data_IF_475884530771
#
_entry.id   IF_475884530771
#
_cell.length_a   1.000
_cell.length_b   1.000
_cell.length_c   1.000
_cell.angle_alpha   90.00
_cell.angle_beta   90.00
_cell.angle_gamma   90.00
#
_symmetry.space_group_name_H-M   'P 1'
#
loop_
_entity.id
_entity.type
_entity.pdbx_description
1 polymer ?
#
# COMPACT_ATOMS: atom_id res chain seq x y z
N UNK A 1 2.61 13.72 21.85
CA UNK A 1 1.47 14.84 20.70
C UNK A 1 1.32 14.02 19.36
N UNK A 2 2.66 13.64 18.98
CA UNK A 2 2.79 12.97 17.67
C UNK A 2 2.13 11.69 17.32
N UNK A 3 2.41 10.62 18.19
CA UNK A 3 1.88 9.23 17.91
C UNK A 3 0.16 9.47 17.84
N UNK A 4 -0.13 10.19 18.90
CA UNK A 4 -1.89 10.59 18.63
C UNK A 4 -2.00 11.25 17.83
N UNK A 5 -1.39 11.75 16.81
CA UNK A 5 -2.12 12.49 15.63
C UNK A 5 -1.35 11.39 14.79
N UNK A 6 -0.60 10.47 14.97
CA UNK A 6 -0.48 9.50 13.80
C UNK A 6 -1.80 8.63 13.81
N UNK A 7 -1.94 8.36 15.25
CA UNK A 7 -2.90 7.43 15.23
C UNK A 7 -4.66 7.81 14.64
N UNK A 8 -5.03 9.19 14.98
CA UNK A 8 -5.77 10.00 14.08
C UNK A 8 -5.85 10.31 12.75
N UNK A 9 -4.46 10.45 12.14
CA UNK A 9 -4.19 10.31 10.77
C UNK A 9 -4.69 9.01 9.87
N UNK A 10 -4.04 8.09 10.62
CA UNK A 10 -4.65 6.66 10.29
C UNK A 10 -5.70 6.36 9.75
N UNK A 11 -6.07 6.56 10.70
CA UNK A 11 -8.01 6.40 10.73
C UNK A 11 -8.58 7.12 9.39
N UNK A 12 -7.92 8.76 9.59
CA UNK A 12 -8.69 9.57 8.31
C UNK A 12 -8.28 8.92 7.22
N UNK A 13 -6.99 8.47 6.70
CA UNK A 13 -6.37 8.15 5.73
C UNK A 13 -7.14 6.82 5.45
N UNK A 14 -7.15 5.95 6.25
CA UNK A 14 -7.92 4.72 6.15
C UNK A 14 -9.42 4.60 5.47
N UNK A 15 -10.30 5.60 6.19
CA UNK A 15 -11.28 6.05 5.86
C UNK A 15 -11.38 6.66 4.57
N UNK A 16 -10.68 7.79 4.07
CA UNK A 16 -10.61 8.09 2.69
C UNK A 16 -10.78 7.15 1.90
N UNK A 17 -9.47 5.50 2.09
CA UNK A 17 -9.63 4.71 1.29
C UNK A 17 -10.70 3.78 1.26
N UNK A 18 -11.18 3.96 2.43
CA UNK A 18 -12.61 2.76 1.98
C UNK A 18 -13.78 3.90 1.13
N UNK A 19 -13.74 4.63 1.21
CA UNK A 19 -14.56 5.61 0.41
C UNK A 19 -14.73 5.60 -1.01
N UNK A 20 -13.00 5.36 -1.18
CA UNK A 20 -12.60 5.65 -2.88
C UNK A 20 -13.15 3.91 -3.15
N UNK A 21 -12.36 2.84 -2.36
CA UNK A 21 -13.33 1.31 -2.69
C UNK A 21 -14.62 1.43 -3.23
N UNK A 22 -15.86 2.06 -1.96
CA UNK A 22 -17.14 1.97 -2.48
C UNK A 22 -17.26 2.97 -3.28
N UNK A 23 -16.78 4.26 -3.95
CA UNK A 23 -16.91 4.45 -5.05
C UNK A 23 -16.36 3.87 -6.31
N UNK A 24 -15.35 3.00 -6.53
CA UNK A 24 -14.68 2.07 -7.75
C UNK A 24 -15.73 1.18 -7.51
N UNK A 25 -16.41 0.55 -6.69
CA UNK A 25 -16.94 -0.77 -6.63
C UNK A 25 -18.58 -0.57 -7.08
N UNK A 26 -19.05 0.78 -6.67
CA UNK A 26 -20.40 0.89 -7.42
C UNK A 26 -20.07 1.49 -9.38
N UNK A 27 -18.88 1.47 -9.70
CA UNK A 27 -18.67 1.11 -11.19
C UNK A 27 -17.88 0.47 -11.59
N UNK A 28 -18.09 -0.46 -11.18
CA UNK A 28 -16.99 -1.96 -11.51
C UNK A 28 -16.21 -2.32 -12.91
N UNK A 29 -16.69 -1.50 -14.06
CA UNK A 29 -16.36 -1.75 -15.37
C UNK A 29 -15.33 -1.12 -16.10
N UNK A 30 -14.06 -0.60 -15.10
CA UNK A 30 -12.95 0.69 -14.88
C UNK A 30 -12.40 0.43 -13.99
N UNK A 31 -10.64 0.00 -14.49
CA UNK A 31 -9.78 0.29 -13.39
C UNK A 31 -9.86 1.24 -12.06
N UNK A 32 -9.43 0.61 -10.96
CA UNK A 32 -9.14 1.58 -10.11
C UNK A 32 -8.60 2.64 -10.68
N UNK A 33 -8.79 4.31 -10.39
CA UNK A 33 -8.18 5.38 -10.86
C UNK A 33 -7.28 5.60 -9.90
N UNK A 34 -5.87 4.85 -9.77
CA UNK A 34 -5.06 5.67 -9.08
C UNK A 34 -3.87 6.60 -9.66
N UNK A 35 -3.78 7.28 -9.07
CA UNK A 35 -3.42 8.67 -9.57
C UNK A 35 -2.20 9.18 -8.98
N UNK A 36 -1.23 9.47 -9.36
CA UNK A 36 0.23 10.24 -8.46
C UNK A 36 -0.08 11.29 -7.68
N UNK A 37 -1.46 11.63 -8.12
CA UNK A 37 -2.56 12.89 -6.90
C UNK A 37 -3.05 12.34 -5.83
N UNK A 38 -3.85 11.13 -6.20
CA UNK A 38 -4.61 10.58 -5.75
C UNK A 38 -3.36 9.86 -4.24
N UNK A 39 -2.30 9.44 -4.60
CA UNK A 39 -1.33 8.54 -3.95
C UNK A 39 -0.56 9.99 -2.69
N UNK A 40 -0.43 10.85 -3.42
CA UNK A 40 -0.20 12.36 -2.93
C UNK A 40 -1.20 12.42 -1.73
N UNK A 41 -2.26 12.25 -2.24
CA UNK A 41 -3.62 13.11 -1.43
C UNK A 41 -3.78 12.10 -0.11
N UNK A 42 -3.45 10.86 -0.59
CA UNK A 42 -3.58 10.05 0.71
C UNK A 42 -1.93 10.13 1.78
N UNK A 43 -1.18 10.12 1.25
CA UNK A 43 0.11 10.71 2.20
C UNK A 43 -0.19 12.01 2.95
N UNK A 44 -0.91 12.97 2.25
CA UNK A 44 -0.89 14.37 3.11
C UNK A 44 -2.25 13.74 4.42
N UNK A 45 -3.02 12.83 3.83
CA UNK A 45 -4.09 12.55 4.97
C UNK A 45 -3.27 12.43 6.20
N UNK A 46 -2.15 10.84 5.95
CA UNK A 46 -1.55 10.63 6.75
C UNK A 46 -0.95 11.05 8.08
N UNK A 47 -0.01 12.24 6.72
CA UNK A 47 1.20 13.39 7.49
C UNK A 47 0.82 14.40 8.07
N UNK A 48 -0.39 14.93 8.11
CA UNK A 48 -1.44 15.99 7.89
C UNK A 48 -1.02 16.45 9.69
N UNK A 49 -0.38 18.26 9.56
CA UNK A 49 0.03 18.42 10.91
C UNK A 49 1.24 17.50 11.62
N UNK A 50 1.80 16.66 11.44
CA UNK A 50 3.00 16.13 11.00
C UNK A 50 4.74 16.36 11.03
N UNK A 51 4.17 16.87 9.58
CA UNK A 51 5.12 16.96 8.31
C UNK A 51 4.56 18.39 7.38
N UNK A 52 5.92 19.04 6.86
CA UNK A 52 5.22 20.22 6.53
C UNK A 52 5.29 20.02 4.81
N UNK A 53 6.11 18.43 5.00
CA UNK A 53 5.95 17.73 3.42
C UNK A 53 4.80 17.31 2.73
N UNK A 54 4.28 17.29 3.51
CA UNK A 54 2.67 16.15 3.84
C UNK A 54 2.34 16.19 1.71
N UNK A 55 2.06 15.39 1.40
CA UNK A 55 1.77 15.02 0.00
C UNK A 55 2.40 15.65 -0.83
N UNK A 56 3.73 16.03 -0.52
CA UNK A 56 5.09 16.34 -1.51
C UNK A 56 6.06 15.53 -1.59
N UNK A 57 6.70 14.88 -3.16
CA UNK A 57 8.13 14.02 -3.27
C UNK A 57 9.13 14.85 -2.38
N UNK A 58 9.63 14.15 -2.12
CA UNK A 58 10.89 14.05 -1.64
C UNK A 58 12.07 14.76 -2.20
N UNK A 59 12.78 15.41 -1.93
CA UNK A 59 13.52 16.73 -2.61
C UNK A 59 14.97 16.17 -2.21
N UNK A 60 15.47 15.32 -1.86
CA UNK A 60 16.42 14.80 -1.04
C UNK A 60 16.56 13.00 -1.03
N UNK A 61 18.59 12.36 -1.17
CA UNK A 61 18.18 11.54 -0.93
C UNK A 61 17.77 10.62 0.51
N UNK A 62 17.05 9.78 0.76
CA UNK A 62 17.26 8.83 2.02
C UNK A 62 17.33 7.40 1.89
N UNK A 63 18.10 6.83 2.98
CA UNK A 63 18.38 5.70 3.53
C UNK A 63 17.61 5.28 4.04
N UNK A 64 16.59 3.47 4.20
CA UNK A 64 15.73 3.16 4.46
C UNK A 64 16.45 2.12 5.89
N UNK A 65 15.88 2.69 7.19
CA UNK A 65 16.29 2.32 8.51
C UNK A 65 15.92 1.03 8.07
N UNK A 66 16.70 0.00 8.54
CA UNK A 66 16.87 -1.76 8.52
C UNK A 66 17.07 -2.21 7.28
N UNK A 67 17.16 -1.80 6.12
CA UNK A 67 16.94 -2.30 4.62
C UNK A 67 18.33 -1.79 4.07
N UNK A 68 18.65 -2.95 3.20
CA UNK A 68 19.71 -2.66 1.88
C UNK A 68 18.94 -1.77 0.84
N UNK A 69 18.10 -1.79 0.40
CA UNK A 69 17.50 -1.02 -0.53
C UNK A 69 17.93 0.39 -0.79
N UNK A 70 18.23 0.90 -1.81
CA UNK A 70 18.98 2.25 -2.16
C UNK A 70 17.22 3.07 -3.08
N UNK A 71 17.03 3.93 -2.59
CA UNK A 71 15.91 4.37 -3.20
C UNK A 71 16.44 5.29 -4.40
N UNK A 72 15.20 5.34 -5.42
CA UNK A 72 15.63 5.91 -7.09
C UNK A 72 15.93 7.38 -6.53
N UNK A 73 16.78 8.23 -7.50
CA UNK A 73 16.62 9.68 -7.21
C UNK A 73 15.02 10.52 -7.30
N UNK A 74 15.35 11.13 -6.63
CA UNK A 74 13.94 12.59 -6.69
C UNK A 74 13.96 12.98 -7.42
N UNK A 75 14.59 12.97 -8.77
CA UNK A 75 14.22 13.72 -9.90
C UNK A 75 13.62 12.61 -10.53
N UNK A 76 13.73 11.10 -10.52
CA UNK A 76 13.38 10.15 -11.27
C UNK A 76 11.63 9.77 -10.38
N UNK A 77 11.34 10.05 -9.17
CA UNK A 77 10.27 9.44 -8.64
C UNK A 77 9.28 9.62 -8.87
N UNK A 78 8.45 11.38 -9.94
CA UNK A 78 7.27 11.23 -10.94
C UNK A 78 6.98 10.38 -11.91
N UNK A 79 8.42 9.96 -12.35
CA UNK A 79 8.11 9.27 -13.50
C UNK A 79 8.02 7.58 -13.30
N UNK A 80 8.64 6.95 -12.43
CA UNK A 80 8.02 5.99 -11.54
C UNK A 80 7.02 5.88 -10.90
N UNK A 81 6.04 6.75 -10.12
CA UNK A 81 5.32 7.10 -9.59
C UNK A 81 4.41 6.68 -10.79
N UNK A 82 4.57 7.33 -11.92
CA UNK A 82 3.36 7.90 -13.03
C UNK A 82 3.13 6.41 -13.49
N UNK A 83 5.12 5.67 -14.01
CA UNK A 83 4.63 4.33 -14.86
C UNK A 83 4.39 3.38 -14.12
N UNK A 84 4.10 3.62 -12.31
CA UNK A 84 3.51 2.52 -11.48
C UNK A 84 2.33 2.36 -11.65
N UNK A 85 1.49 3.79 -11.35
CA UNK A 85 -0.31 3.90 -11.65
C UNK A 85 -0.29 3.25 -13.65
N UNK A 86 0.56 3.66 -14.22
CA UNK A 86 -0.20 2.94 -15.55
C UNK A 86 0.05 1.42 -15.78
N UNK A 87 1.02 0.82 -15.51
CA UNK A 87 1.49 -0.24 -14.86
C UNK A 87 -0.28 -1.42 -14.11
N UNK A 88 -0.72 -0.22 -13.49
CA UNK A 88 -1.90 -0.82 -12.68
C UNK A 88 -3.09 -0.93 -13.27
N UNK A 89 -3.37 0.20 -14.59
CA UNK A 89 -3.99 0.46 -15.68
C UNK A 89 -4.17 -0.44 -16.37
N UNK A 90 -2.91 -0.88 -16.72
CA UNK A 90 -2.58 -1.58 -18.18
C UNK A 90 -3.07 -3.03 -17.49
N UNK A 91 -2.72 -3.54 -16.10
CA UNK A 91 -2.53 -4.90 -15.91
C UNK A 91 -3.76 -4.66 -15.31
N UNK A 92 -4.96 -4.28 -14.98
CA UNK A 92 -5.88 -3.88 -14.14
C UNK A 92 -6.82 -6.10 -14.24
N UNK A 93 -7.09 -6.03 -15.43
CA UNK A 93 -7.71 -6.90 -15.86
C UNK A 93 -6.83 -8.73 -16.10
N UNK A 94 -5.63 -8.02 -16.63
CA UNK A 94 -5.21 -9.52 -16.58
C UNK A 94 -4.15 -10.34 -15.17
N UNK A 95 -3.99 -9.62 -14.49
CA UNK A 95 -3.70 -9.87 -13.42
C UNK A 95 -3.98 -10.51 -12.10
N UNK A 96 -4.39 -11.21 -11.26
CA UNK A 96 -4.66 -11.61 -9.57
C UNK A 96 -4.66 -10.62 -8.55
N UNK A 97 -5.51 -10.45 -7.80
CA UNK A 97 -5.87 -9.20 -7.01
C UNK A 97 -4.87 -9.27 -5.88
N UNK A 98 -4.27 -10.41 -5.11
CA UNK A 98 -3.34 -10.46 -4.68
C UNK A 98 -2.34 -10.33 -5.08
N UNK A 99 -1.59 -10.56 -6.51
CA UNK A 99 -0.57 -10.49 -6.96
C UNK A 99 -0.72 -8.48 -7.31
N UNK A 100 -1.88 -8.22 -8.05
CA UNK A 100 -1.34 -6.65 -8.02
C UNK A 100 -0.90 -6.04 -7.31
N UNK A 101 -2.02 -6.33 -5.38
CA UNK A 101 -1.54 -5.74 -4.65
C UNK A 101 -0.53 -5.93 -3.78
N UNK A 102 0.76 -7.42 -4.33
CA UNK A 102 1.76 -7.53 -3.85
C UNK A 102 2.89 -6.51 -4.81
N UNK A 103 2.42 -6.03 -5.89
CA UNK A 103 3.36 -5.34 -6.50
C UNK A 103 2.65 -3.88 -6.36
N UNK A 104 2.02 -3.63 -6.16
CA UNK A 104 1.68 -2.27 -5.46
C UNK A 104 2.38 -1.57 -3.97
N UNK A 105 2.12 -2.72 -3.14
CA UNK A 105 2.67 -2.75 -1.60
C UNK A 105 4.29 -2.77 -1.82
N UNK A 106 5.18 -3.35 -2.86
CA UNK A 106 6.20 -3.49 -2.93
C UNK A 106 6.90 -2.01 -3.63
N UNK A 107 6.13 -1.78 -4.93
CA UNK A 107 6.54 -0.98 -5.72
C UNK A 107 6.75 0.51 -4.98
N UNK A 108 5.37 0.76 -4.36
CA UNK A 108 5.82 2.40 -3.38
C UNK A 108 7.09 2.65 -2.32
N UNK A 109 6.95 1.21 -2.05
CA UNK A 109 8.10 1.39 -0.90
C UNK A 109 9.63 1.33 -1.49
N UNK A 110 9.65 0.51 -3.07
CA UNK A 110 11.20 0.54 -3.71
C UNK A 110 11.01 1.72 -4.41
N UNK A 111 10.08 2.74 -4.48
CA UNK A 111 10.35 4.19 -5.26
C UNK A 111 10.66 5.29 -3.59
N UNK A 112 10.00 4.94 -3.17
CA UNK A 112 10.22 5.69 -1.51
C UNK A 112 9.57 6.93 -1.76
N UNK A 113 8.81 7.06 -2.61
CA UNK A 113 8.66 8.83 -2.87
C UNK A 113 8.70 10.08 -2.00
N UNK A 114 8.38 9.27 -0.49
CA UNK A 114 8.35 10.52 0.07
C UNK A 114 9.89 10.45 1.34
N UNK A 115 9.52 11.66 2.09
CA UNK A 115 10.54 11.36 3.43
C UNK A 115 10.38 11.04 4.12
N UNK A 116 9.29 10.41 4.91
CA UNK A 116 8.44 9.68 5.87
C UNK A 116 7.16 9.43 5.20
N UNK A 117 6.40 8.31 6.09
CA UNK A 117 4.66 8.03 5.45
C UNK A 117 5.00 6.80 4.20
N UNK A 118 6.00 6.42 3.42
CA UNK A 118 5.69 5.38 2.65
C UNK A 118 5.26 4.44 3.21
N UNK A 119 5.88 3.57 4.38
CA UNK A 119 5.17 2.15 4.44
C UNK A 119 3.69 2.57 4.95
N UNK A 120 2.96 3.76 5.47
CA UNK A 120 1.79 3.52 5.79
C UNK A 120 0.86 3.98 4.44
N UNK A 121 1.61 4.73 3.69
CA UNK A 121 0.52 4.92 2.45
C UNK A 121 0.60 3.67 1.51
N UNK A 122 1.63 2.89 1.58
CA UNK A 122 1.89 1.76 0.96
C UNK A 122 0.25 1.05 1.00
N UNK A 123 0.47 0.38 2.78
CA UNK A 123 -0.33 -0.24 2.93
C UNK A 123 -1.91 -0.38 2.73
N UNK A 124 -1.91 0.94 2.57
CA UNK A 124 -3.21 1.60 2.69
C UNK A 124 -3.41 1.74 1.43
N UNK A 125 -2.94 1.94 0.23
CA UNK A 125 -2.81 1.53 -1.04
C UNK A 125 -2.73 0.41 -1.61
N UNK A 126 -1.84 -0.52 -0.92
CA UNK A 126 -2.10 -1.80 -1.05
C UNK A 126 -3.92 -2.57 -0.74
N UNK A 127 -4.20 -2.41 0.21
CA UNK A 127 -5.41 -2.50 0.66
C UNK A 127 -6.57 -2.06 -0.23
N UNK A 128 -6.39 -0.50 -0.72
CA UNK A 128 -7.41 -0.37 -1.64
C UNK A 128 -7.57 -0.88 -2.81
N UNK A 129 -6.22 -1.14 -3.58
CA UNK A 129 -6.45 -1.92 -4.35
C UNK A 129 -6.80 -3.15 -4.66
N UNK A 130 -6.27 -4.03 -3.44
CA UNK A 130 -6.85 -5.51 -3.00
C UNK A 130 -8.22 -5.72 -2.75
N UNK A 131 -8.86 -4.57 -2.31
CA UNK A 131 -10.19 -4.79 -2.58
C UNK A 131 -11.05 -3.97 -3.16
N UNK A 132 -10.49 -2.88 -3.92
CA UNK A 132 -11.22 -2.56 -5.20
C UNK A 132 -11.15 -4.30 -5.91
N UNK A 133 -10.62 -4.18 -6.40
CA UNK A 133 -9.68 -5.67 -7.51
C UNK A 133 -10.92 -6.92 -7.19
N UNK A 134 -10.84 -7.17 -5.57
CA UNK A 134 -11.99 -8.17 -5.47
C UNK A 134 -13.68 -7.84 -5.36
N UNK A 135 -14.14 -6.71 -5.28
CA UNK A 135 -15.58 -5.62 -5.88
C UNK A 135 -16.17 -5.61 -4.52
N UNK A 136 -15.58 -5.77 -3.28
CA UNK A 136 -15.82 -5.25 -1.56
C UNK A 136 -14.98 -4.95 -1.18
N UNK A 137 -15.55 -4.15 -0.16
CA UNK A 137 -14.76 -3.25 0.99
C UNK A 137 -14.37 -4.87 2.26
N UNK A 138 -13.14 -5.62 2.51
CA UNK A 138 -12.93 -6.37 3.16
C UNK A 138 -13.92 -6.25 4.24
N UNK A 139 -14.75 -6.98 4.50
CA UNK A 139 -15.09 -7.09 5.95
C UNK A 139 -14.19 -7.73 7.02
N UNK A 140 -14.44 -7.77 8.49
CA UNK A 140 -14.08 -8.10 9.61
C UNK A 140 -12.20 -7.64 9.89
N UNK A 141 -12.18 -8.40 10.89
CA UNK A 141 -10.50 -7.42 11.51
C UNK A 141 -9.86 -8.32 12.59
N UNK A 142 -8.33 -8.04 12.48
CA UNK A 142 -7.97 -7.29 12.24
C UNK A 142 -7.61 -6.82 10.81
N UNK A 143 -7.24 -5.30 10.28
CA UNK A 143 -7.35 -5.46 8.97
C UNK A 143 -6.06 -5.76 8.38
N UNK A 144 -5.55 -6.25 7.01
CA UNK A 144 -4.08 -6.08 6.53
C UNK A 144 -3.31 -5.21 7.04
N UNK A 145 -3.47 -3.90 6.92
CA UNK A 145 -2.70 -2.67 7.38
C UNK A 145 -2.25 -3.08 8.70
N UNK A 146 -3.59 -3.05 9.77
CA UNK A 146 -3.12 -3.86 10.84
C UNK A 146 -2.58 -4.74 11.40
N UNK A 147 -2.51 -5.49 10.90
CA UNK A 147 -1.48 -6.73 10.76
C UNK A 147 -0.21 -6.27 10.70
N UNK A 148 -0.22 -5.89 9.86
CA UNK A 148 1.24 -5.51 9.19
C UNK A 148 2.24 -4.40 10.46
N UNK A 149 1.13 -3.53 10.73
CA UNK A 149 1.52 -2.45 11.92
C UNK A 149 1.37 -3.15 13.17
N UNK A 150 0.99 -4.10 13.35
CA UNK A 150 1.24 -5.05 14.90
C UNK A 150 2.64 -5.75 14.42
N UNK A 151 2.86 -6.53 13.54
CA UNK A 151 3.88 -7.43 13.43
C UNK A 151 4.76 -7.02 11.68
N UNK A 152 5.55 -6.27 12.16
CA UNK A 152 6.35 -5.66 10.60
C UNK A 152 7.60 -6.91 10.12
N UNK A 153 7.72 -7.71 10.73
CA UNK A 153 9.17 -8.68 10.35
C UNK A 153 8.41 -9.48 9.24
N UNK A 154 7.67 -9.84 9.33
CA UNK A 154 7.24 -10.90 7.86
C UNK A 154 7.31 -10.19 6.58
N UNK A 155 6.61 -8.72 6.74
CA UNK A 155 6.58 -7.55 5.77
C UNK A 155 7.96 -7.08 5.36
N UNK A 156 8.73 -6.73 6.26
CA UNK A 156 10.17 -6.64 5.75
C UNK A 156 10.69 -7.29 5.07
N UNK A 157 10.87 -8.52 5.82
CA UNK A 157 11.14 -9.79 4.95
C UNK A 157 11.25 -9.99 3.55
N UNK A 158 9.98 -9.96 3.27
CA UNK A 158 9.14 -10.17 1.87
C UNK A 158 9.34 -9.11 1.07
N UNK A 159 9.79 -7.58 1.59
CA UNK A 159 9.86 -6.47 0.51
C UNK A 159 11.87 -6.53 0.03
N UNK A 160 12.39 -7.23 1.47
CA UNK A 160 13.75 -7.44 0.79
C UNK A 160 14.47 -8.04 -0.53
N UNK A 161 13.51 -9.49 -0.26
CA UNK A 161 13.37 -10.52 -1.36
C UNK A 161 12.91 -9.91 -2.21
N UNK A 162 11.99 -9.36 -2.65
CA UNK A 162 11.35 -8.75 -4.09
C UNK A 162 12.82 -7.88 -3.92
N UNK A 163 12.93 -6.79 -3.57
CA UNK A 163 14.11 -5.54 -4.12
C UNK A 163 15.49 -6.84 -3.93
N UNK A 164 15.94 -7.65 -3.88
CA UNK A 164 16.91 -8.80 -4.27
C UNK A 164 16.72 -9.41 -5.64
N UNK A 165 15.26 -9.81 -5.60
CA UNK A 165 14.90 -10.55 -6.92
C UNK A 165 15.12 -9.57 -7.68
N UNK A 166 14.76 -8.12 -7.85
CA UNK A 166 14.45 -7.34 -8.68
C UNK A 166 15.98 -6.41 -9.13
N UNK A 167 17.03 -6.41 -8.15
CA UNK A 167 18.51 -6.64 -8.54
C UNK A 167 18.50 -7.52 -9.55
N UNK A 168 18.30 -8.81 -9.15
CA UNK A 168 18.92 -9.98 -10.43
C UNK A 168 18.06 -9.50 -11.74
N UNK A 169 17.21 -8.69 -11.68
CA UNK A 169 16.58 -8.61 -13.10
C UNK A 169 15.27 -9.51 -13.24
N UNK A 170 14.65 -10.04 -12.36
CA UNK A 170 13.13 -10.54 -12.31
C UNK A 170 12.42 -9.78 -11.32
N UNK A 171 11.08 -9.70 -11.42
CA UNK A 171 10.28 -9.33 -10.03
C UNK A 171 9.71 -10.68 -9.54
N UNK A 172 10.11 -11.31 -8.64
CA UNK A 172 9.24 -12.30 -7.67
C UNK A 172 8.63 -11.46 -6.64
N UNK A 173 7.63 -12.15 -6.90
CA UNK A 173 6.20 -11.36 -5.50
C UNK A 173 5.54 -12.74 -4.52
N UNK A 174 6.05 -13.85 -5.00
CA UNK A 174 5.46 -14.99 -4.77
C UNK A 174 5.50 -14.88 -3.23
N UNK A 175 6.08 -14.54 -1.99
CA UNK A 175 6.49 -14.34 -0.70
C UNK A 175 5.89 -13.02 0.08
N UNK A 176 5.19 -12.05 -0.84
CA UNK A 176 4.68 -11.16 -0.76
C UNK A 176 2.98 -11.43 -0.68
N UNK A 177 2.92 -12.22 -1.73
CA UNK A 177 1.33 -12.60 -2.39
C UNK A 177 0.73 -13.52 -1.14
N UNK A 178 1.62 -14.88 -0.89
CA UNK A 178 1.48 -15.54 0.28
C UNK A 178 1.28 -15.02 1.98
N UNK A 179 1.77 -13.82 1.81
CA UNK A 179 1.46 -12.91 2.98
C UNK A 179 0.04 -12.54 2.87
N UNK A 180 0.04 -11.63 2.22
CA UNK A 180 -1.16 -10.73 1.78
C UNK A 180 -2.60 -11.94 2.15
N UNK A 181 -2.25 -12.80 1.29
CA UNK A 181 -3.36 -13.82 1.20
C UNK A 181 -3.79 -14.50 2.76
N UNK A 182 -2.36 -14.88 3.37
CA UNK A 182 -2.58 -15.15 4.88
C UNK A 182 -3.33 -14.28 5.47
N UNK A 183 -3.12 -13.12 5.44
CA UNK A 183 -3.58 -11.68 6.14
C UNK A 183 -5.38 -11.52 5.31
N UNK A 184 -5.38 -11.54 4.38
CA UNK A 184 -6.95 -11.76 3.97
C UNK A 184 -7.68 -13.08 4.02
N UNK A 185 -7.26 -14.30 4.63
CA UNK A 185 -7.97 -14.97 5.33
C UNK A 185 -8.43 -14.67 6.62
N UNK A 186 -7.06 -14.18 7.34
CA UNK A 186 -7.33 -14.26 9.05
C UNK A 186 -8.50 -13.11 8.99
N UNK A 187 -8.44 -11.97 8.10
CA UNK A 187 -9.05 -11.01 8.21
C UNK A 187 -10.87 -11.17 7.98
N UNK A 188 -10.82 -12.44 6.76
CA UNK A 188 -12.04 -12.46 6.64
C UNK A 188 -12.66 -13.73 7.87
N UNK A 189 -11.83 -14.17 8.25
CA UNK A 189 -12.21 -15.11 9.22
C UNK A 189 -12.92 -14.28 11.01
N UNK A 190 -12.01 -13.47 11.22
CA UNK A 190 -12.72 -12.15 11.79
C UNK A 190 -13.97 -11.34 11.82
N UNK A 191 -14.69 -11.34 10.52
CA UNK A 191 -15.90 -11.40 9.97
C UNK A 191 -16.92 -12.08 10.72
N UNK A 192 -16.48 -13.10 10.62
CA UNK A 192 -17.34 -14.41 11.25
C UNK A 192 -18.05 -14.02 12.20
N UNK A 193 -19.57 -14.45 12.92
CA UNK A 193 -19.96 -14.32 14.02
C UNK A 193 -18.97 -14.97 14.80
N UNK A 194 -18.87 -14.57 15.99
CA UNK A 194 -18.27 -15.43 17.24
C UNK A 194 -19.48 -16.64 17.43
N UNK A 195 -18.92 -17.59 17.10
CA UNK A 195 -19.91 -18.93 16.76
C UNK A 195 -20.32 -19.42 18.77
N UNK A 196 -21.54 -18.96 18.41
CA UNK A 196 -22.69 -18.64 19.51
C UNK A 196 -22.42 -20.09 20.54
N UNK A 197 -21.57 -20.11 21.61
CA UNK A 197 -21.12 -21.15 22.29
C UNK A 197 -22.37 -20.74 23.54
#
# INVERSE_FOLDING_TARGET
MKARREAENGIRQFRSALDIIQAHIAKPDRPLLLTPTLIKGLHKVALDGINIQAGSYRNEHVTIQGSQHIPPRPADIPDFVLGMCDHIDEYWHGIDATELAAYVLWRINWIHPFADGNGRTARTICYMVLSAKLGYVLPGSPTIPEQIAADKQPYYKVLEEADDSWKRGFLALSGMESMLEAMLERQLRGAAPAAAN
#
